data_IF_985550568301
#
_entry.id   IF_985550568301
#
_cell.length_a   1.000
_cell.length_b   1.000
_cell.length_c   1.000
_cell.angle_alpha   90.00
_cell.angle_beta   90.00
_cell.angle_gamma   90.00
#
_symmetry.space_group_name_H-M   'P 1'
#
loop_
_entity.id
_entity.type
_entity.pdbx_description
1 polymer ?
#
# COMPACT_ATOMS: atom_id res chain seq x y z
N UNK A 1 20.26 22.29 14.13
CA UNK A 1 19.69 20.92 13.80
C UNK A 1 19.86 20.27 12.62
N UNK A 2 20.50 19.33 11.98
CA UNK A 2 20.68 19.16 10.67
C UNK A 2 19.25 18.57 10.21
N UNK A 3 18.51 18.82 9.37
CA UNK A 3 17.63 18.31 8.85
C UNK A 3 17.43 16.64 8.35
N UNK A 4 17.88 15.99 8.38
CA UNK A 4 18.23 14.67 8.52
C UNK A 4 18.13 13.66 9.94
N UNK A 5 18.99 14.72 10.24
CA UNK A 5 18.83 14.55 12.25
C UNK A 5 17.52 14.73 12.30
N UNK A 6 16.79 15.66 12.42
CA UNK A 6 15.55 16.07 12.77
C UNK A 6 14.59 14.73 12.04
N UNK A 7 14.43 14.70 11.05
CA UNK A 7 13.51 13.38 10.41
C UNK A 7 13.94 12.13 11.03
N UNK A 8 14.99 11.58 11.59
CA UNK A 8 15.22 10.52 11.77
C UNK A 8 14.67 10.58 13.47
N UNK A 9 15.11 11.35 14.41
CA UNK A 9 14.65 11.86 15.63
C UNK A 9 12.87 11.53 15.24
N UNK A 10 12.38 12.64 14.42
CA UNK A 10 10.80 12.33 14.42
C UNK A 10 10.25 11.38 14.09
N UNK A 11 10.52 10.43 12.52
CA UNK A 11 10.24 9.54 12.63
C UNK A 11 10.00 7.98 13.81
N UNK A 12 11.74 8.35 14.63
CA UNK A 12 11.90 7.45 15.62
C UNK A 12 10.64 7.65 16.73
N UNK A 13 10.44 8.75 17.39
CA UNK A 13 9.50 9.05 18.22
C UNK A 13 8.08 9.35 18.24
N UNK A 14 7.60 9.34 16.53
CA UNK A 14 6.53 9.40 16.11
C UNK A 14 5.28 7.84 16.78
N UNK A 15 4.02 8.65 16.65
CA UNK A 15 3.20 7.65 16.66
C UNK A 15 2.74 6.91 15.93
N UNK A 16 3.43 7.71 14.47
CA UNK A 16 2.98 6.98 13.34
C UNK A 16 3.02 5.47 13.05
N UNK A 17 2.08 4.91 11.87
CA UNK A 17 2.81 3.86 11.51
C UNK A 17 4.12 3.26 10.69
N UNK A 18 4.49 1.92 11.14
CA UNK A 18 5.72 1.53 10.97
C UNK A 18 5.64 1.95 8.90
N UNK A 19 4.87 1.82 8.10
CA UNK A 19 4.56 1.80 6.57
C UNK A 19 4.61 3.30 6.13
N UNK A 20 3.78 4.13 7.02
CA UNK A 20 3.59 5.52 7.15
C UNK A 20 4.90 6.35 7.61
N UNK A 21 6.14 5.70 8.29
CA UNK A 21 7.26 6.55 8.35
C UNK A 21 8.42 5.95 7.54
N UNK A 22 7.91 4.47 6.85
CA UNK A 22 8.74 4.50 5.77
C UNK A 22 8.50 5.08 4.37
N UNK A 23 7.40 5.63 4.23
CA UNK A 23 6.59 6.17 3.47
C UNK A 23 7.58 7.71 3.01
N UNK A 24 6.97 8.54 4.56
CA UNK A 24 7.53 9.97 4.69
C UNK A 24 9.16 10.47 4.87
N UNK A 25 9.72 8.97 5.27
CA UNK A 25 11.09 9.20 5.51
C UNK A 25 11.62 9.08 3.82
N UNK A 26 10.68 8.26 3.45
CA UNK A 26 11.82 8.14 1.62
C UNK A 26 11.70 9.81 0.84
N UNK A 27 10.08 10.08 1.32
CA UNK A 27 9.75 11.06 0.87
C UNK A 27 10.44 12.63 1.23
N UNK A 28 10.11 12.98 2.60
CA UNK A 28 10.87 14.19 3.10
C UNK A 28 13.08 13.56 3.03
N UNK A 29 13.22 12.23 3.00
CA UNK A 29 14.79 12.08 1.96
C UNK A 29 14.92 12.79 0.87
N UNK A 30 14.16 12.29 -0.21
CA UNK A 30 14.20 13.26 -1.30
C UNK A 30 14.61 14.66 -1.68
N UNK A 31 13.16 15.11 -0.50
CA UNK A 31 13.61 16.45 -0.65
C UNK A 31 14.26 17.14 -0.07
N UNK A 32 14.88 16.46 1.06
CA UNK A 32 16.63 16.86 1.81
C UNK A 32 17.35 17.32 0.73
N UNK A 33 17.78 15.97 0.00
CA UNK A 33 18.44 15.85 -0.87
C UNK A 33 18.44 16.71 -1.77
N UNK A 34 17.56 16.82 -2.61
CA UNK A 34 17.28 18.16 -4.01
C UNK A 34 17.75 19.29 -3.43
N UNK A 35 17.05 19.88 -1.97
CA UNK A 35 17.56 20.93 -1.68
C UNK A 35 18.93 21.37 -1.49
N UNK A 36 19.82 20.04 -1.05
CA UNK A 36 20.78 20.06 -1.04
C UNK A 36 22.11 20.77 -2.27
N UNK A 37 21.37 19.58 -3.46
CA UNK A 37 21.80 19.80 -5.16
C UNK A 37 21.77 20.88 -5.62
N UNK A 38 20.56 21.94 -4.70
CA UNK A 38 20.05 23.70 -5.48
C UNK A 38 21.83 24.24 -5.44
N UNK A 39 21.58 25.39 -6.63
CA UNK A 39 23.34 25.96 -6.36
C UNK A 39 21.99 27.61 -6.65
N UNK A 40 22.78 28.22 -5.30
CA UNK A 40 22.76 28.15 -4.30
C UNK A 40 22.08 27.26 -3.39
N UNK A 41 23.02 26.24 -2.53
CA UNK A 41 21.88 25.04 -1.55
C UNK A 41 20.59 25.75 -0.90
N UNK A 42 19.14 25.09 -1.26
CA UNK A 42 18.44 25.60 -0.06
C UNK A 42 18.29 25.01 0.85
N UNK A 43 17.61 26.30 2.25
CA UNK A 43 17.67 25.73 3.45
C UNK A 43 16.28 24.64 3.55
N UNK A 44 16.52 23.40 4.08
CA UNK A 44 15.30 22.58 4.00
C UNK A 44 14.59 23.28 5.29
N UNK A 45 14.96 23.87 6.45
CA UNK A 45 14.35 24.02 7.31
C UNK A 45 13.43 25.63 6.96
N UNK A 46 13.70 26.29 5.96
CA UNK A 46 13.50 27.75 5.60
C UNK A 46 12.80 27.67 4.27
N UNK A 47 12.64 26.71 3.19
CA UNK A 47 12.11 26.60 2.10
C UNK A 47 10.47 26.43 2.14
N UNK A 48 10.68 27.69 1.39
CA UNK A 48 8.97 27.86 1.53
C UNK A 48 8.11 27.01 0.20
N UNK A 49 6.96 27.07 0.07
CA UNK A 49 5.98 26.73 -1.21
C UNK A 49 6.07 26.57 -2.42
N UNK A 50 7.71 28.10 -2.94
CA UNK A 50 8.04 27.87 -4.14
C UNK A 50 8.89 27.00 -4.08
N UNK A 51 10.24 26.26 -3.11
CA UNK A 51 11.11 25.66 -3.35
C UNK A 51 10.21 24.20 -3.71
N UNK A 52 9.17 23.79 -2.80
CA UNK A 52 8.46 22.76 -2.86
C UNK A 52 8.20 22.60 -3.85
N UNK A 53 7.59 23.36 -4.67
CA UNK A 53 6.75 22.98 -6.25
C UNK A 53 7.54 22.91 -7.01
N UNK A 54 8.82 23.89 -7.14
CA UNK A 54 10.23 23.48 -7.96
C UNK A 54 10.61 21.84 -7.80
N UNK A 55 10.73 21.82 -6.83
CA UNK A 55 10.86 19.81 -6.24
C UNK A 55 10.05 19.16 -6.81
N UNK A 56 8.90 19.36 -6.36
CA UNK A 56 7.56 18.48 -6.82
C UNK A 56 7.53 18.33 -8.37
N UNK A 57 7.64 19.93 -9.02
CA UNK A 57 8.01 19.67 -10.75
C UNK A 57 8.80 19.08 -11.34
N UNK A 58 10.05 19.11 -10.32
CA UNK A 58 11.77 18.28 -11.48
C UNK A 58 11.52 16.75 -10.74
N UNK A 59 10.95 16.48 -10.18
CA UNK A 59 11.19 14.70 -9.57
C UNK A 59 10.04 13.91 -10.13
N UNK A 60 8.65 14.74 -9.95
CA UNK A 60 7.76 14.15 -9.98
C UNK A 60 6.42 14.75 -11.77
N UNK A 61 6.09 16.08 -11.22
CA UNK A 61 5.13 16.49 -12.02
C UNK A 61 5.90 16.67 -13.71
N UNK A 62 6.71 17.10 -14.04
CA UNK A 62 7.19 17.63 -14.95
C UNK A 62 6.92 16.49 -16.44
N UNK A 63 6.96 15.21 -16.36
CA UNK A 63 6.28 14.94 -17.41
C UNK A 63 4.47 14.72 -17.58
N UNK A 64 4.08 14.74 -16.10
CA UNK A 64 2.89 14.99 -15.88
C UNK A 64 1.73 16.27 -16.24
N UNK A 65 2.56 17.23 -16.71
CA UNK A 65 2.21 18.94 -16.92
C UNK A 65 2.12 19.35 -18.17
N UNK A 66 2.52 18.20 -19.02
CA UNK A 66 2.99 18.30 -20.91
C UNK A 66 3.65 19.72 -20.82
N UNK A 67 4.67 19.66 -20.63
CA UNK A 67 5.57 21.22 -20.57
C UNK A 67 4.74 22.33 -19.72
N UNK A 68 3.67 22.38 -18.89
CA UNK A 68 3.25 23.21 -18.07
C UNK A 68 4.50 23.47 -16.98
N UNK A 69 4.38 24.77 -16.62
CA UNK A 69 5.13 25.27 -15.44
C UNK A 69 4.40 24.55 -13.74
N UNK A 70 4.57 24.60 -12.79
CA UNK A 70 3.89 23.87 -11.49
C UNK A 70 4.38 25.56 -10.80
N UNK A 71 3.27 26.65 -10.88
CA UNK A 71 3.32 27.72 -10.25
C UNK A 71 2.37 28.28 -9.72
N UNK A 72 1.24 27.21 -9.63
CA UNK A 72 -0.21 27.37 -8.83
C UNK A 72 -1.16 26.61 -9.29
N UNK A 73 -1.82 26.96 -9.08
CA UNK A 73 -3.70 26.73 -8.58
C UNK A 73 -4.14 26.11 -10.17
N UNK A 74 -3.74 26.35 -11.38
CA UNK A 74 -4.09 26.04 -12.29
C UNK A 74 -3.11 24.85 -12.52
N UNK A 75 -1.93 24.90 -12.89
CA UNK A 75 -1.58 23.73 -12.66
C UNK A 75 -1.42 22.38 -11.76
N UNK A 76 -2.63 22.81 -10.17
CA UNK A 76 -3.17 21.88 -9.60
C UNK A 76 -4.40 21.67 -10.28
N UNK A 77 -5.01 22.08 -10.89
CA UNK A 77 -6.22 22.03 -11.10
C UNK A 77 -6.23 20.97 -12.51
N UNK A 78 -5.20 21.16 -13.81
CA UNK A 78 -4.79 20.48 -14.71
C UNK A 78 -4.31 19.12 -14.17
N UNK A 79 -3.44 18.87 -13.56
CA UNK A 79 -3.20 17.91 -12.52
C UNK A 79 -4.29 16.80 -12.10
N UNK A 80 -5.23 17.74 -11.25
CA UNK A 80 -6.05 16.94 -11.11
C UNK A 80 -7.26 16.61 -12.01
N UNK A 81 -7.37 17.16 -12.85
CA UNK A 81 -8.56 16.45 -14.01
C UNK A 81 -7.81 15.80 -14.84
N UNK A 82 -6.60 15.68 -15.34
CA UNK A 82 -5.81 15.00 -16.16
C UNK A 82 -5.00 13.78 -15.56
N UNK A 83 -4.61 13.95 -14.32
CA UNK A 83 -3.73 13.15 -13.72
C UNK A 83 -4.31 12.73 -12.14
N UNK A 84 -5.70 12.24 -11.69
CA UNK A 84 -6.22 12.53 -10.25
C UNK A 84 -5.18 11.48 -9.23
N UNK A 85 -4.90 10.56 -10.20
CA UNK A 85 -3.91 9.90 -8.94
C UNK A 85 -2.79 10.24 -9.08
N UNK A 86 -1.72 11.22 -9.80
CA UNK A 86 -0.65 11.93 -9.61
C UNK A 86 -0.71 13.14 -8.29
N UNK A 87 -1.97 13.34 -8.45
CA UNK A 87 -2.70 14.81 -7.50
C UNK A 87 -3.08 14.35 -6.47
N UNK A 88 -3.23 13.10 -6.43
CA UNK A 88 -3.54 12.73 -4.72
C UNK A 88 -2.18 12.23 -4.20
N UNK A 89 -1.23 11.20 -4.95
CA UNK A 89 -0.01 11.21 -4.54
C UNK A 89 0.88 12.54 -4.34
N UNK A 90 0.51 13.85 -5.01
CA UNK A 90 0.94 15.09 -4.40
C UNK A 90 0.88 15.34 -3.16
N UNK A 91 -1.08 14.95 -2.92
CA UNK A 91 -1.22 15.89 -1.37
C UNK A 91 -0.15 14.85 0.11
N UNK A 92 -0.14 13.48 -0.69
CA UNK A 92 0.56 13.20 0.33
C UNK A 92 1.84 13.62 0.67
N UNK A 93 2.41 13.55 -0.43
CA UNK A 93 3.93 13.90 -0.50
C UNK A 93 3.89 15.58 0.26
N UNK A 94 2.66 16.37 -0.02
CA UNK A 94 2.12 17.77 0.94
C UNK A 94 1.91 17.27 2.33
N UNK A 95 1.36 16.49 2.52
CA UNK A 95 1.01 16.22 4.08
C UNK A 95 2.00 15.40 4.82
N UNK A 96 3.32 14.64 4.27
CA UNK A 96 4.51 14.48 4.83
C UNK A 96 5.13 15.49 4.75
N UNK A 97 5.58 16.82 4.41
CA UNK A 97 6.12 17.97 4.21
C UNK A 97 5.29 18.41 5.78
N UNK A 98 4.17 18.83 5.45
CA UNK A 98 2.99 19.85 6.47
C UNK A 98 3.84 18.81 8.11
N UNK A 99 3.75 17.69 7.91
CA UNK A 99 4.11 17.05 9.30
C UNK A 99 5.28 17.64 10.08
N UNK A 100 6.34 17.05 8.99
CA UNK A 100 7.87 17.35 9.11
C UNK A 100 8.24 18.50 9.60
N UNK A 101 7.66 19.83 8.91
CA UNK A 101 7.54 20.86 9.66
C UNK A 101 6.72 21.48 10.67
N UNK A 102 5.90 20.61 11.18
CA UNK A 102 5.06 20.42 12.25
C UNK A 102 5.87 20.26 13.68
N UNK A 103 6.89 19.21 13.08
CA UNK A 103 7.98 18.43 14.15
C UNK A 103 8.79 19.13 14.16
N UNK A 104 9.44 20.65 13.13
CA UNK A 104 10.25 20.92 13.22
C UNK A 104 9.98 22.31 14.31
N UNK A 105 8.82 22.32 14.31
CA UNK A 105 8.34 24.18 14.84
C UNK A 105 8.12 23.27 16.56
N UNK A 106 7.62 22.02 16.64
CA UNK A 106 7.12 21.71 17.99
C UNK A 106 8.93 21.55 18.80
N UNK A 107 9.86 21.14 17.71
CA UNK A 107 11.22 21.17 18.54
C UNK A 107 11.97 22.36 18.42
N UNK A 108 11.07 23.31 18.60
CA UNK A 108 11.85 24.55 18.25
C UNK A 108 12.76 24.82 17.21
N UNK A 109 13.15 24.44 16.02
CA UNK A 109 13.87 24.45 15.18
C UNK A 109 13.60 25.77 14.06
N UNK A 110 12.36 25.86 13.96
CA UNK A 110 11.29 26.71 13.02
C UNK A 110 10.42 27.74 13.99
N UNK A 111 10.16 28.88 13.92
CA UNK A 111 9.42 29.50 14.56
C UNK A 111 7.69 29.36 13.83
N UNK A 112 7.37 29.28 12.39
CA UNK A 112 6.33 29.31 12.08
C UNK A 112 6.50 28.40 10.53
N UNK A 113 5.51 27.46 10.67
CA UNK A 113 6.13 26.47 9.53
C UNK A 113 4.95 27.33 8.35
N UNK A 114 6.08 26.97 6.94
CA UNK A 114 5.50 27.48 5.55
C UNK A 114 3.63 26.73 5.49
N UNK A 115 3.38 27.84 4.93
CA UNK A 115 1.62 27.21 4.34
C UNK A 115 1.95 26.45 3.02
N UNK A 116 2.15 24.98 3.40
CA UNK A 116 2.07 24.22 2.20
C UNK A 116 0.29 23.67 1.39
N UNK A 117 -1.16 24.25 2.12
CA UNK A 117 -2.06 24.24 1.42
C UNK A 117 -2.34 24.62 -0.09
N UNK A 118 -1.65 25.95 0.14
CA UNK A 118 -1.92 26.49 -1.40
C UNK A 118 -0.98 25.34 -2.54
N UNK A 119 -0.39 24.28 -2.02
CA UNK A 119 0.50 23.02 -3.52
C UNK A 119 -0.70 22.19 -2.97
N UNK A 120 -2.17 21.90 -2.36
CA UNK A 120 -2.57 21.04 -2.75
C UNK A 120 -3.78 20.98 -3.68
N UNK A 121 -3.72 19.85 -4.42
CA UNK A 121 -4.63 19.59 -5.58
C UNK A 121 -6.48 19.79 -5.01
N UNK A 122 -6.68 19.44 -3.77
CA UNK A 122 -7.88 19.50 -3.25
C UNK A 122 -8.75 17.85 -3.66
N UNK A 123 -8.25 17.36 -4.47
CA UNK A 123 -8.97 16.32 -5.02
C UNK A 123 -9.60 15.15 -4.09
N UNK A 124 -10.85 15.40 -3.75
CA UNK A 124 -11.35 14.00 -2.80
C UNK A 124 -10.71 13.21 -3.04
N UNK A 125 -11.06 11.79 -2.51
CA UNK A 125 -11.32 10.68 -3.16
C UNK A 125 -12.36 10.77 -3.61
N UNK A 126 -12.43 9.93 -5.34
CA UNK A 126 -13.47 9.90 -5.91
C UNK A 126 -14.77 9.04 -4.67
N UNK A 127 -15.78 10.05 -5.21
CA UNK A 127 -16.90 9.59 -4.34
C UNK A 127 -17.62 8.30 -5.31
N UNK A 128 -17.61 7.16 -3.94
CA UNK A 128 -17.80 5.74 -5.59
C UNK A 128 -16.74 5.23 -5.98
N UNK A 129 -15.30 5.80 -5.37
CA UNK A 129 -13.93 4.99 -5.54
C UNK A 129 -14.54 3.24 -5.52
N UNK A 130 -14.80 2.33 -6.28
CA UNK A 130 -15.03 1.19 -5.59
C UNK A 130 -14.25 0.09 -5.31
N UNK A 131 -13.91 0.74 -3.37
CA UNK A 131 -13.10 -0.22 -3.30
C UNK A 131 -13.33 -1.63 -2.42
N UNK A 132 -14.46 -2.14 -3.31
CA UNK A 132 -14.84 -2.90 -2.85
C UNK A 132 -15.34 -3.83 -4.12
N UNK A 133 -15.70 -5.67 -4.57
CA UNK A 133 -16.03 -6.17 -5.66
C UNK A 133 -17.14 -5.82 -4.84
N UNK A 134 -18.35 -5.56 -6.16
CA UNK A 134 -19.59 -6.20 -5.68
C UNK A 134 -19.76 -7.45 -5.88
N UNK A 135 -21.12 -8.04 -5.56
CA UNK A 135 -21.31 -9.62 -5.32
C UNK A 135 -21.32 -10.42 -6.36
N UNK A 136 -21.49 -9.55 -7.74
CA UNK A 136 -20.95 -10.44 -9.11
C UNK A 136 -19.81 -10.19 -9.10
N UNK A 137 -18.92 -9.03 -9.49
CA UNK A 137 -17.72 -9.16 -9.07
C UNK A 137 -17.06 -10.28 -8.76
N UNK A 138 -17.41 -10.12 -6.96
CA UNK A 138 -16.79 -11.39 -6.37
C UNK A 138 -17.04 -12.52 -6.77
N UNK A 139 -18.10 -12.93 -7.07
CA UNK A 139 -18.44 -14.31 -7.38
C UNK A 139 -17.48 -14.42 -8.94
N UNK A 140 -17.24 -13.91 -9.62
CA UNK A 140 -16.69 -14.18 -10.61
C UNK A 140 -15.37 -14.15 -10.40
N UNK A 141 -14.73 -13.60 -9.70
CA UNK A 141 -13.19 -13.86 -8.78
C UNK A 141 -13.12 -14.66 -8.82
N UNK A 142 -13.82 -15.58 -7.53
CA UNK A 142 -14.32 -17.27 -6.85
C UNK A 142 -14.09 -17.84 -8.47
N UNK A 143 -14.66 -17.61 -9.40
CA UNK A 143 -14.52 -18.84 -10.36
C UNK A 143 -13.32 -18.40 -11.06
N UNK A 144 -13.15 -17.54 -11.20
CA UNK A 144 -11.49 -17.54 -12.16
C UNK A 144 -10.40 -18.08 -10.92
N UNK A 145 -10.40 -17.91 -9.98
CA UNK A 145 -9.68 -18.32 -8.92
C UNK A 145 -9.77 -20.15 -9.21
N UNK A 146 -10.75 -20.20 -8.33
CA UNK A 146 -11.29 -21.57 -8.84
C UNK A 146 -10.19 -22.28 -10.23
N UNK A 147 -10.93 -21.54 -11.61
CA UNK A 147 -10.29 -21.68 -12.52
C UNK A 147 -8.84 -22.03 -12.63
N UNK A 148 -7.91 -21.02 -11.96
CA UNK A 148 -6.37 -20.85 -11.64
C UNK A 148 -5.27 -21.83 -11.53
N UNK A 149 -5.24 -23.21 -12.55
CA UNK A 149 -4.29 -24.31 -12.54
C UNK A 149 -3.39 -24.10 -12.82
N UNK A 150 -2.57 -25.91 -13.19
CA UNK A 150 -1.33 -25.36 -13.31
C UNK A 150 -1.49 -24.89 -14.79
N UNK A 151 -2.09 -24.98 -15.97
CA UNK A 151 -2.12 -24.43 -16.92
C UNK A 151 -1.94 -23.11 -16.53
N UNK A 152 -2.21 -22.11 -15.88
CA UNK A 152 -1.99 -20.88 -15.77
C UNK A 152 -0.81 -20.27 -15.20
N UNK A 153 -0.21 -21.16 -13.82
CA UNK A 153 1.04 -21.02 -13.16
C UNK A 153 1.33 -21.94 -12.72
N UNK A 154 2.83 -22.38 -12.62
CA UNK A 154 3.33 -23.27 -11.36
C UNK A 154 3.14 -23.49 -9.73
N UNK A 155 2.74 -22.07 -9.23
CA UNK A 155 2.64 -22.25 -8.67
C UNK A 155 1.13 -21.99 -7.86
N UNK A 156 0.18 -22.48 -8.58
CA UNK A 156 -1.71 -21.96 -8.82
C UNK A 156 -1.97 -22.29 -7.27
N UNK A 157 -1.28 -23.05 -5.92
CA UNK A 157 -2.42 -23.67 -4.83
C UNK A 157 -1.25 -21.85 -4.20
N UNK A 158 -0.13 -21.13 -4.20
CA UNK A 158 0.20 -20.40 -3.89
C UNK A 158 -0.92 -19.15 -3.79
N UNK A 159 -1.51 -18.67 -5.42
CA UNK A 159 -1.85 -17.89 -6.08
C UNK A 159 -3.16 -18.03 -5.12
N UNK A 160 -3.85 -19.35 -5.58
CA UNK A 160 -5.38 -19.34 -5.01
C UNK A 160 -5.11 -18.79 -3.13
N UNK A 161 -4.33 -19.49 -2.65
CA UNK A 161 -4.52 -19.15 -1.47
C UNK A 161 -4.05 -17.50 -1.11
N UNK A 162 -3.72 -16.86 -2.25
CA UNK A 162 -3.31 -15.54 -1.47
C UNK A 162 -4.69 -14.47 -2.05
N UNK A 163 -5.71 -15.45 -2.96
CA UNK A 163 -6.80 -14.45 -2.97
C UNK A 163 -7.97 -15.20 -1.99
N UNK A 164 -7.68 -16.11 -1.06
CA UNK A 164 -8.72 -16.21 -0.36
C UNK A 164 -8.02 -15.36 0.95
N UNK A 165 -6.78 -15.71 1.15
CA UNK A 165 -6.61 -14.46 2.17
C UNK A 165 -6.75 -13.33 1.85
N UNK A 166 -7.02 -12.54 0.89
CA UNK A 166 -7.12 -11.46 0.90
C UNK A 166 -8.86 -11.47 1.16
N UNK A 167 -9.18 -12.29 0.62
CA UNK A 167 -11.14 -12.26 0.91
C UNK A 167 -11.19 -12.69 2.58
N UNK A 168 -10.62 -13.17 3.41
CA UNK A 168 -10.40 -12.96 4.82
C UNK A 168 -10.76 -11.82 4.79
N UNK A 169 -10.47 -10.51 4.52
CA UNK A 169 -9.49 -9.10 4.85
C UNK A 169 -9.11 -8.55 5.20
N UNK A 170 -7.70 -9.80 5.06
CA UNK A 170 -6.09 -9.41 5.33
C UNK A 170 -5.84 -8.37 4.73
N UNK A 171 -5.13 -7.43 5.00
CA UNK A 171 -4.11 -6.65 3.92
C UNK A 171 -3.21 -7.08 3.36
N UNK A 172 -2.48 -6.71 1.92
CA UNK A 172 -1.56 -7.27 1.23
C UNK A 172 -0.45 -7.63 1.80
N UNK A 173 -0.22 -6.60 3.14
CA UNK A 173 0.85 -5.88 4.04
C UNK A 173 0.59 -7.57 5.35
N UNK A 174 -0.08 -7.75 5.45
CA UNK A 174 -0.41 -8.90 6.41
C UNK A 174 -0.63 -10.43 5.71
N UNK A 175 -0.62 -10.40 4.18
CA UNK A 175 -0.79 -11.72 3.53
C UNK A 175 1.02 -12.02 3.79
N UNK A 176 1.22 -11.04 2.59
CA UNK A 176 3.07 -11.72 2.74
C UNK A 176 4.11 -12.05 4.31
N UNK A 177 3.43 -11.02 5.14
CA UNK A 177 3.57 -11.71 6.77
C UNK A 177 3.00 -12.64 7.39
N UNK A 178 2.57 -13.38 6.90
CA UNK A 178 1.93 -14.32 7.42
C UNK A 178 3.02 -15.60 7.97
N UNK A 179 3.44 -16.18 9.15
CA UNK A 179 4.44 -16.61 9.50
C UNK A 179 4.01 -18.47 9.59
N UNK A 180 4.24 -18.81 9.09
CA UNK A 180 4.13 -20.70 9.07
C UNK A 180 4.27 -21.29 11.10
N UNK A 181 5.05 -20.71 11.63
CA UNK A 181 5.25 -21.01 12.81
C UNK A 181 3.78 -20.41 13.65
N UNK A 182 2.75 -19.26 13.25
CA UNK A 182 1.76 -19.30 13.99
C UNK A 182 0.51 -19.45 13.01
N UNK A 183 0.52 -21.12 12.33
CA UNK A 183 -0.74 -21.50 12.07
C UNK A 183 -1.44 -22.63 12.81
N UNK A 184 -2.42 -22.28 13.27
CA UNK A 184 -3.54 -22.85 13.99
C UNK A 184 -4.30 -23.96 13.64
N UNK A 185 -4.62 -25.35 13.25
CA UNK A 185 -5.33 -25.69 13.01
C UNK A 185 -6.90 -25.78 13.91
N UNK A 186 -7.79 -25.46 13.68
CA UNK A 186 -8.99 -25.86 14.29
C UNK A 186 -9.65 -26.88 14.02
N UNK A 187 -10.60 -27.61 15.00
CA UNK A 187 -11.32 -29.07 14.27
C UNK A 187 -12.33 -29.15 13.59
N UNK A 188 -12.79 -27.92 13.12
CA UNK A 188 -14.09 -27.54 12.34
C UNK A 188 -13.29 -27.27 10.55
N UNK A 189 -12.30 -27.22 10.54
CA UNK A 189 -11.42 -27.13 9.69
C UNK A 189 -11.27 -25.50 9.31
N UNK A 190 -11.68 -24.59 10.05
CA UNK A 190 -11.00 -23.29 10.62
C UNK A 190 -9.42 -23.23 10.66
N UNK A 191 -8.74 -22.28 10.63
CA UNK A 191 -7.49 -21.82 10.64
C UNK A 191 -7.22 -20.16 11.88
N UNK A 192 -6.89 -20.75 12.76
CA UNK A 192 -6.23 -18.84 13.47
C UNK A 192 -5.06 -18.70 13.00
N UNK A 193 -4.41 -17.91 12.02
CA UNK A 193 -3.13 -16.96 11.88
C UNK A 193 -2.79 -16.25 12.62
N UNK A 194 -1.22 -15.90 12.34
CA UNK A 194 -1.04 -14.49 12.89
C UNK A 194 0.07 -14.01 12.00
N UNK A 195 0.03 -12.25 11.54
CA UNK A 195 0.72 -11.79 11.09
C UNK A 195 1.93 -11.42 11.15
N UNK A 196 3.17 -11.17 11.62
CA UNK A 196 4.04 -10.84 13.10
C UNK A 196 4.66 -9.33 12.26
N UNK A 197 4.78 -8.39 13.10
CA UNK A 197 5.19 -7.26 12.92
C UNK A 197 7.16 -7.40 12.91
N UNK A 198 7.68 -5.82 12.09
CA UNK A 198 8.97 -6.09 11.94
C UNK A 198 9.84 -6.36 13.13
N UNK A 199 9.34 -6.39 14.34
CA UNK A 199 9.37 -6.91 16.01
C UNK A 199 9.15 -7.75 16.53
N UNK A 200 8.94 -8.70 15.50
CA UNK A 200 8.37 -10.16 16.10
C UNK A 200 7.16 -10.24 17.34
N UNK A 201 6.56 -8.79 17.41
CA UNK A 201 4.90 -8.81 17.40
C UNK A 201 4.23 -9.54 16.65
N UNK A 202 3.83 -10.96 17.51
CA UNK A 202 2.75 -11.95 16.78
C UNK A 202 1.34 -11.51 16.14
N UNK A 203 1.00 -9.90 16.25
CA UNK A 203 0.08 -9.51 16.23
C UNK A 203 -1.41 -9.28 15.96
N UNK A 204 -2.38 -9.19 15.67
CA UNK A 204 -3.90 -9.61 15.52
C UNK A 204 -3.87 -10.93 14.95
N UNK A 205 -4.86 -11.62 15.88
CA UNK A 205 -5.41 -13.10 14.82
C UNK A 205 -6.00 -13.11 14.08
N UNK A 206 -6.44 -13.40 13.22
CA UNK A 206 -7.09 -13.92 12.14
C UNK A 206 -7.65 -15.23 12.15
N UNK A 207 -8.90 -15.22 11.94
CA UNK A 207 -9.26 -16.62 11.82
C UNK A 207 -9.90 -17.02 10.35
N UNK A 208 -9.40 -17.78 9.62
CA UNK A 208 -9.60 -18.40 8.19
C UNK A 208 -10.83 -18.99 8.42
N UNK A 209 -11.99 -19.03 7.29
CA UNK A 209 -13.02 -19.70 6.89
C UNK A 209 -12.61 -21.27 6.38
N UNK A 210 -13.09 -22.35 6.62
CA UNK A 210 -12.79 -23.32 6.47
C UNK A 210 -12.56 -23.76 4.44
N UNK A 211 -13.00 -22.63 3.64
CA UNK A 211 -12.69 -22.78 2.10
C UNK A 211 -11.46 -22.38 2.38
N UNK A 212 -11.07 -21.13 2.72
CA UNK A 212 -9.42 -20.74 3.17
C UNK A 212 -8.80 -21.24 3.88
N UNK A 213 -8.91 -21.86 4.47
CA UNK A 213 -8.01 -23.19 5.35
C UNK A 213 -7.93 -24.41 4.61
N UNK A 214 -8.86 -24.78 3.33
CA UNK A 214 -8.68 -25.97 2.45
C UNK A 214 -7.15 -25.60 1.44
N UNK A 215 -7.72 -24.33 0.93
CA UNK A 215 -6.52 -23.96 0.24
C UNK A 215 -5.09 -23.66 0.89
N UNK A 216 -5.22 -22.80 2.34
CA UNK A 216 -3.89 -23.04 2.92
C UNK A 216 -3.31 -24.54 2.95
N UNK A 217 -4.30 -25.20 3.19
CA UNK A 217 -3.53 -27.22 3.34
C UNK A 217 -3.40 -27.65 2.18
N UNK A 218 -3.92 -27.31 0.83
CA UNK A 218 -3.78 -27.90 -0.35
C UNK A 218 -2.33 -27.15 -0.48
N UNK A 219 -1.60 -25.58 -0.23
CA UNK A 219 -0.48 -25.23 -0.68
C UNK A 219 0.10 -25.48 0.69
N UNK A 220 -0.01 -25.47 1.56
CA UNK A 220 0.98 -26.65 2.60
C UNK A 220 1.77 -27.26 1.77
N UNK A 221 0.97 -28.78 1.51
CA UNK A 221 1.19 -30.09 0.62
C UNK A 221 2.42 -30.13 -0.30
N UNK A 222 1.89 -28.79 -0.95
CA UNK A 222 3.43 -28.40 -2.02
C UNK A 222 4.28 -27.44 -2.14
N UNK A 223 3.97 -26.14 -0.90
CA UNK A 223 5.03 -25.30 -0.36
C UNK A 223 6.64 -25.70 -0.44
N UNK A 224 7.41 -25.36 -1.14
CA UNK A 224 8.61 -25.71 -0.91
C UNK A 224 9.44 -25.10 0.55
N UNK A 225 10.67 -25.15 0.59
CA UNK A 225 11.36 -25.26 1.85
C UNK A 225 12.08 -24.05 1.14
N UNK A 226 12.02 -23.01 2.89
CA UNK A 226 12.79 -21.47 1.92
C UNK A 226 14.33 -21.71 1.73
N UNK A 227 14.93 -20.74 0.78
CA UNK A 227 16.25 -20.69 0.50
C UNK A 227 17.36 -20.88 2.04
N UNK A 228 16.93 -19.33 3.26
CA UNK A 228 17.27 -19.49 4.38
C UNK A 228 16.56 -20.19 5.21
N UNK A 229 17.02 -20.85 5.98
CA UNK A 229 16.67 -21.62 7.56
C UNK A 229 16.27 -21.23 8.16
N UNK A 230 16.29 -19.80 8.48
CA UNK A 230 15.54 -19.02 9.65
C UNK A 230 14.10 -18.03 8.97
N UNK A 231 13.98 -18.39 7.34
CA UNK A 231 12.58 -18.01 6.67
C UNK A 231 11.57 -18.11 7.02
N UNK A 232 10.67 -18.11 7.27
CA UNK A 232 9.39 -18.40 7.89
C UNK A 232 8.02 -18.37 7.45
N UNK A 233 8.41 -17.18 6.43
CA UNK A 233 7.35 -16.87 5.44
C UNK A 233 5.92 -17.69 4.99
N UNK A 234 5.16 -17.49 5.07
CA UNK A 234 4.40 -19.02 4.67
C UNK A 234 3.98 -18.74 3.02
N UNK A 235 4.16 -17.55 2.41
CA UNK A 235 4.20 -17.35 0.79
C UNK A 235 5.81 -17.27 0.44
N UNK A 236 6.01 -17.83 -0.75
CA UNK A 236 7.30 -17.89 -1.29
C UNK A 236 7.47 -17.50 -2.56
N UNK A 237 8.31 -16.58 -3.48
CA UNK A 237 8.01 -16.69 -4.52
C UNK A 237 8.87 -17.37 -5.03
N UNK A 238 9.19 -17.53 -6.87
CA UNK A 238 9.99 -18.24 -7.33
C UNK A 238 11.61 -18.50 -7.05
N UNK A 239 11.83 -17.99 -6.35
CA UNK A 239 13.53 -17.88 -5.65
C UNK A 239 13.40 -18.53 -4.01
N UNK A 240 12.28 -18.93 -3.63
CA UNK A 240 12.02 -19.64 -2.24
C UNK A 240 12.46 -18.15 -0.97
N UNK A 241 12.10 -17.07 -1.65
CA UNK A 241 11.99 -16.11 -0.85
C UNK A 241 10.51 -15.71 0.23
N UNK A 242 10.79 -14.87 0.89
CA UNK A 242 9.25 -14.15 1.05
C UNK A 242 8.18 -13.32 0.10
N UNK A 243 7.15 -13.47 -0.06
CA UNK A 243 6.95 -12.76 -0.91
C UNK A 243 6.81 -11.14 -0.66
N UNK A 244 6.60 -10.32 -1.67
CA UNK A 244 6.51 -8.99 -1.67
C UNK A 244 5.20 -8.43 -1.94
N UNK A 245 4.97 -7.25 -1.62
CA UNK A 245 3.27 -6.89 -1.53
C UNK A 245 2.66 -6.32 -2.41
N UNK A 246 3.63 -5.51 -3.34
CA UNK A 246 3.74 -5.08 -4.94
C UNK A 246 3.19 -6.34 -6.15
N UNK A 247 3.68 -7.89 -5.71
CA UNK A 247 3.66 -8.68 -6.48
C UNK A 247 1.40 -9.25 -6.71
N UNK A 248 1.06 -8.67 -5.43
CA UNK A 248 0.09 -8.80 -4.86
C UNK A 248 -1.43 -8.63 -6.15
N UNK A 249 -0.54 -7.32 -6.49
CA UNK A 249 -1.82 -6.44 -7.42
C UNK A 249 -1.58 -7.28 -8.56
N UNK A 250 -0.50 -7.65 -8.71
CA UNK A 250 0.06 -8.46 -10.24
C UNK A 250 -0.48 -9.37 -10.60
N UNK A 251 -0.60 -10.44 -9.44
CA UNK A 251 -1.58 -11.54 -9.26
C UNK A 251 -2.83 -11.56 -9.54
N UNK A 252 -3.19 -10.42 -9.12
CA UNK A 252 -4.94 -10.32 -9.00
C UNK A 252 -5.19 -9.71 -10.09
N UNK A 253 -4.94 -9.10 -10.89
CA UNK A 253 -4.81 -8.46 -12.34
C UNK A 253 -4.60 -9.84 -13.15
N UNK A 254 -4.02 -10.36 -13.05
CA UNK A 254 -3.78 -11.64 -14.01
C UNK A 254 -4.91 -12.64 -13.50
N UNK A 255 -4.92 -12.80 -12.90
CA UNK A 255 -6.48 -13.41 -12.27
C UNK A 255 -7.92 -12.98 -12.87
N UNK A 256 -8.08 -11.59 -12.15
CA UNK A 256 -8.94 -10.95 -13.15
C UNK A 256 -9.17 -11.32 -14.52
N UNK A 257 -8.10 -10.94 -15.23
CA UNK A 257 -8.25 -10.63 -16.67
C UNK A 257 -8.35 -12.16 -17.75
N UNK A 258 -8.92 -13.32 -16.62
CA UNK A 258 -9.08 -14.19 -17.42
C UNK A 258 -10.78 -14.09 -17.40
N UNK A 259 -11.58 -13.50 -17.14
CA UNK A 259 -12.57 -13.26 -17.27
C UNK A 259 -13.24 -11.36 -17.94
N UNK A 260 -14.20 -11.26 -18.92
CA UNK A 260 -14.39 -9.73 -19.48
C UNK A 260 -15.12 -9.03 -17.98
N UNK A 261 -15.72 -9.26 -17.14
CA UNK A 261 -16.47 -8.70 -16.38
C UNK A 261 -15.06 -7.98 -15.62
N UNK A 262 -14.36 -8.25 -14.88
CA UNK A 262 -13.06 -8.28 -13.85
C UNK A 262 -11.99 -7.36 -14.69
N UNK A 263 -11.90 -7.82 -16.08
CA UNK A 263 -10.69 -7.56 -17.33
C UNK A 263 -11.06 -6.03 -17.56
N UNK A 264 -12.44 -5.51 -17.57
CA UNK A 264 -12.83 -4.53 -18.31
C UNK A 264 -13.42 -3.42 -17.35
N UNK A 265 -13.08 -3.86 -15.80
CA UNK A 265 -13.51 -2.93 -14.60
C UNK A 265 -12.83 -2.07 -14.66
N UNK A 266 -13.27 -0.23 -14.48
CA UNK A 266 -13.20 0.24 -14.14
C UNK A 266 -13.30 1.23 -12.88
N UNK A 267 -11.91 1.27 -11.56
CA UNK A 267 -10.86 0.90 -11.60
C UNK A 267 -10.88 -0.32 -12.09
N UNK A 268 -9.02 -0.48 -12.13
CA UNK A 268 -8.83 -2.10 -12.50
C UNK A 268 -9.05 -3.04 -10.93
N UNK A 269 -8.81 -3.89 -10.95
CA UNK A 269 -9.49 -4.82 -9.72
C UNK A 269 -7.89 -4.63 -8.74
N UNK A 270 -7.88 -4.28 -7.83
CA UNK A 270 -6.66 -4.61 -6.69
C UNK A 270 -6.73 -5.18 -5.71
N UNK A 271 -5.32 -5.78 -5.25
CA UNK A 271 -5.38 -6.96 -3.98
C UNK A 271 -5.85 -5.92 -2.63
N UNK A 272 -6.16 -4.75 -2.51
CA UNK A 272 -6.59 -4.00 -1.53
C UNK A 272 -8.30 -3.68 -1.32
N UNK A 273 -8.79 -3.75 -2.74
CA UNK A 273 -10.30 -3.72 -3.45
C UNK A 273 -10.60 -5.22 -2.88
N UNK A 274 -9.99 -6.37 -2.85
CA UNK A 274 -10.38 -8.02 -3.07
C UNK A 274 -10.30 -8.12 -1.20
N UNK A 275 -9.35 -7.43 -0.46
CA UNK A 275 -9.37 -7.30 1.01
C UNK A 275 -10.19 -6.59 1.48
N UNK A 276 -10.79 -5.52 0.70
CA UNK A 276 -12.06 -4.47 1.81
C UNK A 276 -13.24 -5.33 1.15
N UNK A 277 -13.24 -6.35 0.34
CA UNK A 277 -14.54 -7.17 -0.25
C UNK A 277 -14.87 -7.84 1.01
N UNK A 278 -14.24 -8.34 1.57
CA UNK A 278 -14.52 -9.72 2.32
C UNK A 278 -15.16 -11.13 1.55
N UNK A 279 -15.19 -12.33 2.26
CA UNK A 279 -15.32 -13.43 1.44
C UNK A 279 -16.98 -13.84 1.41
N UNK A 280 -17.45 -13.54 2.62
CA UNK A 280 -18.75 -13.56 2.96
C UNK A 280 -19.57 -12.24 2.70
N UNK A 281 -20.87 -11.85 2.75
CA UNK A 281 -21.61 -10.15 2.92
C UNK A 281 -21.54 -10.85 4.43
N UNK A 282 -20.64 -9.57 5.20
CA UNK A 282 -20.92 -9.59 6.57
C UNK A 282 -22.80 -9.06 6.82
N UNK A 283 -23.29 -9.44 7.42
CA UNK A 283 -24.43 -9.02 7.76
C UNK A 283 -24.67 -7.91 8.18
N UNK A 284 -25.46 -6.61 7.32
CA UNK A 284 -25.63 -5.52 7.79
C UNK A 284 -25.19 -5.02 9.50
N UNK A 285 -24.41 -4.61 9.85
CA UNK A 285 -24.78 -3.86 10.64
C UNK A 285 -25.68 -2.68 10.30
N UNK A 286 -26.85 -3.22 11.51
CA UNK A 286 -27.86 -2.20 11.47
C UNK A 286 -26.89 -0.88 12.52
N UNK A 287 -27.09 0.15 11.42
CA UNK A 287 -26.41 0.76 11.68
C UNK A 287 -27.54 1.40 12.82
N UNK A 288 -27.74 1.38 14.45
CA UNK A 288 -28.16 2.57 15.54
C UNK A 288 -27.39 3.58 15.08
#
# INVERSE_FOLDING_TARGET
MDPVDLLNDWLATSALRASTRAEYGREIGYFIAWCAHQTPPVDVLTAGPADIAAWSHDHHLHALLDGRPFDGPDALGYLAAAHPDAARTHDRRITALTQYYEAARNRGHITLPPDLSVLRSGVPRPAGAKNRLDPRERAVLLACTGGWGPQRSKHYQRDQLIVYLLLEGLRPAHVVRIDRRHLYPQPDGFWDIRAPDDHENVGRKFTLDPLTGAALKAYLAVRPDPVEPDEHALLLNTHRRALSSGWLNMLIGQIAATHPLLADRDPAITADAVAHTGLWDAPEQANG
#
